data_IF_304729699426
#
_entry.id   IF_304729699426
#
_cell.length_a   1.000
_cell.length_b   1.000
_cell.length_c   1.000
_cell.angle_alpha   90.00
_cell.angle_beta   90.00
_cell.angle_gamma   90.00
#
_symmetry.space_group_name_H-M   'P 1'
#
loop_
_entity.id
_entity.type
_entity.pdbx_description
1 polymer ?
#
# COMPACT_ATOMS: atom_id res chain seq x y z
N UNK A 1 -11.66 5.18 90.88
CA UNK A 1 -10.19 5.82 92.10
C UNK A 1 -9.50 6.86 91.39
N UNK A 2 -9.43 8.04 91.41
CA UNK A 2 -8.18 8.96 91.13
C UNK A 2 -6.79 8.75 90.63
N UNK A 3 -6.78 9.33 89.69
CA UNK A 3 -5.56 9.87 89.23
C UNK A 3 -4.41 9.79 88.60
N UNK A 4 -4.24 10.50 87.31
CA UNK A 4 -2.47 10.77 86.54
C UNK A 4 -1.02 11.02 87.51
N UNK A 5 -0.60 10.41 86.90
CA UNK A 5 0.82 11.18 87.34
C UNK A 5 1.68 10.81 85.64
N UNK A 6 2.50 11.92 84.96
CA UNK A 6 3.16 12.24 83.69
C UNK A 6 4.36 12.30 84.40
N UNK A 7 5.24 11.65 82.92
CA UNK A 7 6.41 12.21 82.66
C UNK A 7 7.04 11.89 81.56
N UNK A 8 8.08 12.60 80.82
CA UNK A 8 8.81 12.91 79.79
C UNK A 8 9.88 12.02 79.75
N UNK A 9 10.37 11.34 78.81
CA UNK A 9 11.38 11.77 77.51
C UNK A 9 12.34 10.29 77.23
N UNK A 10 12.25 10.92 75.66
CA UNK A 10 13.19 10.53 74.49
C UNK A 10 13.40 9.23 74.35
N UNK A 11 13.60 9.17 73.01
CA UNK A 11 13.41 8.04 72.13
C UNK A 11 14.48 7.96 71.51
N UNK A 12 15.55 7.39 71.99
CA UNK A 12 17.16 7.23 71.08
C UNK A 12 16.82 5.32 71.09
N UNK A 13 16.69 5.51 69.20
CA UNK A 13 16.92 4.23 68.44
C UNK A 13 17.66 4.34 67.34
N UNK A 14 19.03 4.08 67.62
CA UNK A 14 19.98 3.71 66.11
C UNK A 14 19.19 2.62 65.01
N UNK A 15 18.95 2.58 64.00
CA UNK A 15 19.00 1.31 63.41
C UNK A 15 19.82 1.80 61.80
N UNK A 16 20.59 0.69 61.87
CA UNK A 16 21.47 0.45 60.40
C UNK A 16 20.45 -0.13 59.23
N UNK A 17 21.08 0.39 58.36
CA UNK A 17 20.97 -0.06 56.65
C UNK A 17 20.30 -1.32 56.40
N UNK A 18 19.92 -1.26 55.11
CA UNK A 18 19.65 -2.51 54.45
C UNK A 18 18.37 -2.38 53.95
N UNK A 19 18.12 -2.52 52.13
CA UNK A 19 17.19 -3.51 51.40
C UNK A 19 16.49 -2.32 50.90
N UNK A 20 16.48 -1.79 49.84
CA UNK A 20 15.93 -2.51 48.50
C UNK A 20 14.58 -1.81 48.00
N UNK A 21 13.82 -2.05 46.63
CA UNK A 21 13.08 -1.59 46.19
C UNK A 21 11.81 -2.28 46.99
N UNK A 22 10.47 -2.25 47.93
CA UNK A 22 9.64 -2.61 47.92
C UNK A 22 8.73 -1.73 47.08
N UNK A 23 7.52 -2.61 46.40
CA UNK A 23 6.76 -2.79 45.50
C UNK A 23 5.43 -2.11 46.06
N UNK A 24 5.58 -1.03 47.30
CA UNK A 24 4.47 -0.03 47.98
C UNK A 24 4.47 1.13 47.53
N UNK A 25 4.93 1.89 46.58
CA UNK A 25 4.92 2.68 46.32
C UNK A 25 3.81 2.99 44.67
N UNK A 26 3.38 2.08 44.93
CA UNK A 26 2.11 1.83 43.57
C UNK A 26 0.72 2.53 44.28
N UNK A 27 0.83 4.06 44.20
CA UNK A 27 0.13 4.91 44.46
C UNK A 27 -0.34 6.07 43.63
N UNK A 28 -0.71 6.39 42.65
CA UNK A 28 -2.06 7.18 41.84
C UNK A 28 -1.51 7.55 40.71
N UNK A 29 -1.13 6.40 39.50
CA UNK A 29 -1.39 6.93 38.31
C UNK A 29 -2.76 6.33 37.80
N UNK A 30 -3.43 5.87 37.11
CA UNK A 30 -4.41 4.81 36.40
C UNK A 30 -3.92 3.78 35.61
N UNK A 31 -3.98 2.75 35.90
CA UNK A 31 -3.45 1.51 35.11
C UNK A 31 -4.19 1.52 34.04
N UNK A 32 -3.40 1.49 32.45
CA UNK A 32 -3.53 1.69 30.90
C UNK A 32 -2.82 0.56 30.53
N UNK A 33 -2.38 -0.70 31.09
CA UNK A 33 -1.62 -1.24 30.66
C UNK A 33 -0.09 -1.43 29.73
N UNK A 34 0.19 -0.18 29.59
CA UNK A 34 1.38 0.27 29.38
C UNK A 34 2.72 -0.08 30.02
N UNK A 35 3.48 -1.38 30.15
CA UNK A 35 4.40 -1.63 30.85
C UNK A 35 5.57 -1.29 29.83
N UNK A 36 5.97 0.02 29.99
CA UNK A 36 7.48 0.73 29.71
C UNK A 36 8.55 0.21 30.81
N UNK A 37 8.57 -1.24 30.92
CA UNK A 37 9.60 -1.77 31.58
C UNK A 37 11.04 -2.14 30.54
N UNK A 38 12.03 -1.15 30.15
CA UNK A 38 12.97 -1.35 29.61
C UNK A 38 14.27 -2.50 30.25
N UNK A 39 13.47 -3.77 30.66
CA UNK A 39 14.67 -5.06 31.37
C UNK A 39 14.92 -5.45 30.07
N UNK A 40 15.59 -5.48 29.29
CA UNK A 40 16.21 -5.75 27.93
C UNK A 40 17.50 -5.59 28.46
N UNK A 41 18.85 -6.46 27.89
CA UNK A 41 20.01 -6.25 28.04
C UNK A 41 20.56 -4.95 27.48
N UNK A 42 21.90 -4.88 28.15
CA UNK A 42 22.72 -3.81 28.12
C UNK A 42 22.88 -3.59 26.47
N UNK A 43 22.20 -2.54 26.34
CA UNK A 43 22.45 -1.56 24.66
C UNK A 43 23.90 -0.79 24.63
N UNK A 44 24.83 -1.08 24.02
CA UNK A 44 25.78 -0.46 23.87
C UNK A 44 25.58 1.20 23.97
N UNK A 45 26.83 2.09 24.72
CA UNK A 45 26.36 3.89 24.53
C UNK A 45 26.79 3.90 22.86
N UNK A 46 25.72 4.53 22.88
CA UNK A 46 25.54 4.89 21.64
C UNK A 46 26.83 5.79 21.09
N UNK A 47 27.25 6.02 19.85
CA UNK A 47 28.19 6.87 18.69
C UNK A 47 28.30 8.51 19.31
N UNK A 48 28.81 9.32 19.44
CA UNK A 48 28.83 10.66 19.91
C UNK A 48 28.21 10.88 21.51
N UNK A 49 28.52 9.43 22.30
CA UNK A 49 28.13 10.28 24.34
C UNK A 49 29.57 10.45 24.74
N UNK A 50 29.03 11.16 25.69
CA UNK A 50 30.32 11.73 26.27
C UNK A 50 29.88 11.55 27.84
N UNK A 51 31.22 11.36 28.41
CA UNK A 51 31.20 10.78 29.85
C UNK A 51 31.42 12.53 30.72
N UNK A 52 30.63 13.49 31.69
CA UNK A 52 31.34 14.00 32.21
C UNK A 52 31.10 13.73 33.99
N UNK A 53 32.05 13.93 34.85
CA UNK A 53 32.20 14.35 35.97
C UNK A 53 31.56 15.47 36.56
N UNK A 54 30.50 15.14 37.30
CA UNK A 54 29.64 17.14 37.90
C UNK A 54 29.58 17.10 38.99
N UNK A 55 30.11 17.85 39.51
CA UNK A 55 30.23 18.22 40.97
C UNK A 55 28.75 19.02 41.67
N UNK A 56 28.30 18.72 42.53
CA UNK A 56 26.94 19.00 42.99
C UNK A 56 27.82 20.52 43.65
N UNK A 57 26.45 21.66 43.74
CA UNK A 57 26.48 22.94 44.17
C UNK A 57 27.62 23.32 45.71
N UNK A 58 27.78 22.67 46.92
CA UNK A 58 27.93 22.55 47.61
C UNK A 58 29.53 22.11 47.68
N UNK A 59 30.08 21.21 46.96
CA UNK A 59 31.03 21.01 46.56
C UNK A 59 32.12 21.69 45.17
N UNK A 60 31.85 22.60 44.79
CA UNK A 60 32.72 23.46 43.80
C UNK A 60 31.77 22.95 41.89
N UNK A 61 30.29 23.27 41.75
CA UNK A 61 29.69 22.92 41.24
C UNK A 61 30.03 22.88 39.79
N UNK A 62 29.56 21.84 39.47
CA UNK A 62 29.74 21.73 37.31
C UNK A 62 28.63 22.22 37.20
N UNK A 63 28.80 23.03 35.97
CA UNK A 63 28.34 23.39 34.84
C UNK A 63 28.31 22.57 33.71
N UNK A 64 27.19 21.64 33.19
CA UNK A 64 27.38 21.13 32.37
C UNK A 64 26.73 21.62 30.90
N UNK A 65 27.19 21.95 29.83
CA UNK A 65 26.23 22.44 28.77
C UNK A 65 26.16 21.90 27.48
N UNK A 66 25.15 21.46 27.16
CA UNK A 66 24.12 20.69 26.43
C UNK A 66 24.25 21.21 25.43
N UNK A 67 25.08 21.24 23.61
CA UNK A 67 24.94 21.48 22.76
C UNK A 67 23.52 22.27 22.26
N UNK A 68 23.09 23.29 22.02
CA UNK A 68 21.64 23.43 21.44
C UNK A 68 20.29 23.38 22.31
N UNK A 69 20.59 22.84 23.20
CA UNK A 69 19.94 22.47 24.76
C UNK A 69 19.77 23.14 25.57
N UNK A 70 21.04 23.81 26.16
CA UNK A 70 20.90 24.46 27.26
C UNK A 70 22.09 23.89 28.40
N UNK A 71 21.84 24.57 29.18
CA UNK A 71 23.30 23.73 30.80
C UNK A 71 22.18 23.20 31.85
N UNK A 72 23.08 22.81 33.03
CA UNK A 72 22.30 21.92 33.82
C UNK A 72 23.58 21.94 34.68
N UNK A 73 23.44 21.55 35.87
CA UNK A 73 23.92 21.32 36.79
C UNK A 73 22.81 20.55 37.96
N UNK A 74 24.26 19.94 38.78
CA UNK A 74 23.66 19.17 40.10
C UNK A 74 23.18 20.38 41.21
N UNK A 75 22.39 20.55 41.90
CA UNK A 75 21.77 21.68 43.05
C UNK A 75 22.35 20.82 44.74
N UNK A 76 22.40 21.61 45.84
CA UNK A 76 22.74 21.35 47.36
C UNK A 76 21.59 19.73 47.74
N UNK A 77 20.92 19.65 46.62
CA UNK A 77 20.02 18.40 47.17
C UNK A 77 20.18 17.30 46.36
N UNK A 78 21.07 17.19 45.75
CA UNK A 78 21.69 16.60 44.34
C UNK A 78 20.54 16.01 43.64
N UNK A 79 20.12 16.99 42.89
CA UNK A 79 18.84 17.18 42.07
C UNK A 79 19.60 17.54 40.18
N UNK A 80 19.57 17.42 39.55
CA UNK A 80 19.69 17.78 38.16
C UNK A 80 18.81 19.15 37.96
N UNK A 81 19.13 20.14 37.32
CA UNK A 81 18.27 21.79 37.72
C UNK A 81 19.10 22.53 36.26
N UNK A 82 18.54 23.27 35.62
CA UNK A 82 18.60 24.36 35.41
C UNK A 82 18.43 25.91 35.75
N UNK A 83 19.35 26.59 34.98
CA UNK A 83 19.52 28.08 35.24
C UNK A 83 17.96 28.42 34.30
N UNK A 84 17.96 27.75 33.49
CA UNK A 84 16.54 28.55 32.36
C UNK A 84 15.63 28.06 32.80
N UNK A 85 14.58 29.07 32.51
CA UNK A 85 13.24 27.97 32.70
C UNK A 85 12.72 27.66 31.55
N UNK A 86 12.76 27.71 30.65
CA UNK A 86 12.53 26.53 29.68
C UNK A 86 13.38 25.49 29.06
N UNK A 87 13.98 25.15 30.50
CA UNK A 87 14.73 23.21 30.65
C UNK A 87 14.22 22.82 31.92
N UNK A 88 13.56 21.14 31.33
CA UNK A 88 12.74 20.45 31.69
C UNK A 88 13.02 19.19 32.13
N UNK A 89 13.42 18.50 32.61
CA UNK A 89 13.61 17.36 33.01
C UNK A 89 12.49 15.86 33.32
N UNK A 90 12.91 14.76 32.86
CA UNK A 90 12.09 13.59 33.32
C UNK A 90 13.18 12.57 32.97
N UNK A 91 13.14 11.82 34.60
CA UNK A 91 13.32 10.43 34.87
C UNK A 91 12.57 9.26 34.17
N UNK A 92 12.98 8.26 33.93
CA UNK A 92 12.52 7.32 33.11
C UNK A 92 12.99 5.98 33.76
N UNK A 93 13.69 6.68 35.14
CA UNK A 93 13.97 5.90 36.17
C UNK A 93 15.13 4.50 35.66
N UNK A 94 15.67 3.33 36.34
CA UNK A 94 16.36 2.41 36.19
C UNK A 94 16.44 2.04 34.87
N UNK A 95 17.43 2.03 34.14
CA UNK A 95 18.43 1.51 32.87
C UNK A 95 19.44 0.73 32.75
N UNK A 96 19.67 0.29 31.95
CA UNK A 96 21.26 -0.29 32.02
C UNK A 96 22.30 0.11 30.97
N UNK A 97 21.70 1.62 30.46
CA UNK A 97 22.62 2.04 29.91
C UNK A 97 22.25 3.22 29.22
N UNK A 98 22.94 4.41 28.31
CA UNK A 98 22.46 5.62 27.33
C UNK A 98 21.50 5.29 26.51
N UNK A 99 22.20 4.09 26.07
CA UNK A 99 21.41 3.02 24.86
C UNK A 99 19.60 2.76 24.93
N UNK A 100 19.62 2.36 26.46
CA UNK A 100 18.32 2.18 26.46
C UNK A 100 17.20 2.91 26.46
N UNK A 101 17.60 4.59 26.58
CA UNK A 101 16.99 5.39 26.76
C UNK A 101 16.02 6.46 25.31
N UNK A 102 15.37 6.08 24.51
CA UNK A 102 14.75 5.75 23.06
C UNK A 102 13.41 6.69 23.18
N UNK A 103 12.44 6.15 23.87
CA UNK A 103 11.44 6.80 23.74
C UNK A 103 10.99 7.78 24.69
N UNK A 104 10.57 9.48 24.47
CA UNK A 104 10.77 10.67 24.79
C UNK A 104 8.79 10.17 25.66
N UNK A 105 9.43 10.78 27.09
CA UNK A 105 7.62 10.57 28.28
C UNK A 105 7.18 11.97 27.52
N UNK A 106 5.47 11.31 27.61
CA UNK A 106 4.39 12.50 27.51
C UNK A 106 4.41 13.06 28.86
N UNK A 107 4.23 12.56 29.97
CA UNK A 107 4.15 13.23 31.24
C UNK A 107 5.71 13.17 32.23
N UNK A 108 5.48 13.93 33.44
CA UNK A 108 6.48 14.20 34.47
C UNK A 108 7.96 14.58 34.11
N UNK A 109 8.05 15.65 33.02
CA UNK A 109 8.51 16.81 33.45
C UNK A 109 8.95 17.71 34.00
N UNK A 110 9.71 18.29 34.52
CA UNK A 110 10.32 18.93 35.60
C UNK A 110 11.45 19.94 35.45
N UNK A 111 11.40 21.32 36.04
CA UNK A 111 12.73 21.60 36.61
C UNK A 111 13.47 21.58 36.85
N UNK A 112 12.92 20.35 37.61
CA UNK A 112 13.69 19.66 39.10
C UNK A 112 13.66 18.49 38.62
N UNK A 113 14.84 17.38 39.19
CA UNK A 113 14.44 15.85 39.13
C UNK A 113 15.89 15.30 39.94
N UNK A 114 15.65 14.39 41.01
CA UNK A 114 16.97 13.58 41.58
C UNK A 114 17.63 13.17 41.09
N UNK A 115 18.77 12.98 41.47
CA UNK A 115 19.88 12.20 40.41
C UNK A 115 20.22 10.77 41.45
N UNK A 116 19.87 9.73 40.61
CA UNK A 116 19.86 8.40 41.28
C UNK A 116 21.19 7.55 40.27
N UNK A 117 21.66 6.95 40.72
CA UNK A 117 22.87 5.78 40.31
C UNK A 117 21.70 4.88 38.98
N UNK A 118 22.57 4.59 38.01
CA UNK A 118 21.80 3.64 37.34
C UNK A 118 19.98 4.37 36.51
N UNK A 119 20.10 5.52 36.81
CA UNK A 119 18.60 5.81 36.04
C UNK A 119 18.95 7.09 34.89
N UNK A 120 18.04 6.75 34.03
CA UNK A 120 18.07 7.21 33.17
C UNK A 120 17.15 8.68 33.06
N UNK A 121 17.54 9.91 32.09
CA UNK A 121 16.96 10.92 31.90
C UNK A 121 16.55 11.46 30.60
N UNK A 122 15.51 12.05 30.66
CA UNK A 122 15.26 12.88 29.08
C UNK A 122 15.87 14.61 29.31
N UNK A 123 16.05 15.54 28.85
CA UNK A 123 16.46 16.75 28.91
C UNK A 123 15.27 17.73 27.59
N UNK A 124 14.37 18.52 27.65
CA UNK A 124 14.12 19.23 26.67
C UNK A 124 14.41 20.58 26.70
N UNK A 125 14.38 21.60 25.60
CA UNK A 125 14.63 22.69 25.61
C UNK A 125 13.41 23.19 24.64
N UNK A 126 12.45 24.57 24.86
CA UNK A 126 11.54 25.33 24.31
C UNK A 126 12.51 26.06 23.46
N UNK A 127 12.04 25.80 21.78
CA UNK A 127 12.63 26.47 21.05
C UNK A 127 11.97 27.66 20.10
N UNK A 128 10.74 28.37 21.40
CA UNK A 128 10.68 29.98 21.04
C UNK A 128 9.05 29.66 21.79
N UNK A 129 8.82 30.53 22.37
CA UNK A 129 7.88 31.17 23.41
C UNK A 129 6.57 31.20 22.66
N UNK A 130 6.38 31.54 21.21
CA UNK A 130 5.06 32.26 20.93
C UNK A 130 4.37 31.33 19.90
N UNK A 131 4.43 30.20 19.46
CA UNK A 131 4.37 29.20 18.78
C UNK A 131 3.37 27.90 19.34
N UNK A 132 2.26 27.74 18.45
CA UNK A 132 1.08 27.11 18.88
C UNK A 132 1.32 25.42 18.94
N UNK A 133 2.69 25.02 18.36
CA UNK A 133 3.48 23.72 18.51
C UNK A 133 4.69 23.72 19.62
N UNK A 134 4.14 22.45 20.37
CA UNK A 134 5.50 22.48 21.34
C UNK A 134 6.53 21.82 20.59
N UNK A 135 7.38 22.80 19.96
CA UNK A 135 8.81 22.24 19.39
C UNK A 135 9.77 22.02 20.47
N UNK A 136 10.58 20.93 20.43
CA UNK A 136 11.43 21.22 21.40
C UNK A 136 13.04 20.59 20.93
N UNK A 137 14.17 21.10 21.30
CA UNK A 137 15.47 20.24 21.41
C UNK A 137 15.68 19.31 22.27
N UNK A 138 16.06 18.29 22.23
CA UNK A 138 16.61 16.95 23.52
C UNK A 138 17.90 16.51 24.01
N UNK A 139 18.22 16.21 24.74
CA UNK A 139 19.19 15.57 25.32
C UNK A 139 18.46 14.37 26.17
N UNK A 140 19.63 13.24 26.31
CA UNK A 140 19.62 12.03 26.86
C UNK A 140 20.50 12.08 27.97
N UNK A 141 20.51 12.10 29.02
CA UNK A 141 21.11 11.19 30.15
C UNK A 141 21.22 10.21 31.04
N UNK A 142 22.38 9.79 31.42
CA UNK A 142 22.40 8.58 31.85
C UNK A 142 23.30 8.64 33.52
N UNK A 143 22.86 8.25 34.87
CA UNK A 143 23.96 8.54 35.73
C UNK A 143 24.50 7.08 35.92
N UNK A 144 25.77 7.44 35.62
CA UNK A 144 26.87 6.02 35.71
C UNK A 144 27.08 5.77 36.97
N UNK A 145 27.98 6.38 38.15
CA UNK A 145 28.43 6.17 38.95
C UNK A 145 28.11 8.02 39.93
N UNK A 146 28.16 7.68 41.31
CA UNK A 146 28.34 9.10 42.02
C UNK A 146 29.79 8.76 42.11
N UNK A 147 30.14 10.59 42.62
CA UNK A 147 31.43 10.84 43.18
C UNK A 147 30.85 10.86 44.77
N UNK A 148 31.99 10.27 45.14
CA UNK A 148 31.52 10.28 46.73
C UNK A 148 33.23 10.35 47.27
N UNK A 149 32.20 11.20 48.51
CA UNK A 149 33.99 11.67 49.18
C UNK A 149 34.79 10.50 50.21
N UNK A 150 35.63 10.73 50.76
CA UNK A 150 36.20 9.69 51.83
C UNK A 150 35.67 9.27 53.14
N UNK A 151 34.37 9.99 52.96
CA UNK A 151 32.90 9.56 54.23
C UNK A 151 32.06 8.89 53.37
N UNK A 152 31.92 8.44 51.99
CA UNK A 152 31.03 8.35 51.52
C UNK A 152 29.38 9.10 51.06
N UNK A 153 29.99 10.35 51.30
CA UNK A 153 29.24 11.60 51.11
C UNK A 153 29.11 11.92 49.55
N UNK A 154 28.20 12.40 48.90
CA UNK A 154 27.67 12.49 47.41
C UNK A 154 28.21 13.72 47.18
N UNK A 155 29.17 13.85 46.51
CA UNK A 155 29.98 15.39 46.12
C UNK A 155 29.71 15.23 44.62
N UNK A 156 28.73 14.83 43.99
CA UNK A 156 28.52 15.03 42.68
C UNK A 156 27.35 13.35 42.29
N UNK A 157 28.11 13.32 40.50
CA UNK A 157 28.13 11.95 39.81
C UNK A 157 28.82 11.93 38.48
N UNK A 158 28.96 10.79 37.70
CA UNK A 158 29.53 10.74 36.60
C UNK A 158 27.97 10.12 35.81
N UNK A 159 28.02 11.54 34.78
CA UNK A 159 26.76 11.79 33.82
C UNK A 159 27.50 11.14 32.77
N UNK A 160 26.72 10.36 31.67
CA UNK A 160 27.14 10.13 30.28
C UNK A 160 25.95 11.29 29.85
N UNK A 161 25.83 11.53 28.76
CA UNK A 161 24.87 12.41 27.41
C UNK A 161 24.81 12.00 26.30
N UNK A 162 24.29 12.45 25.36
CA UNK A 162 24.22 12.50 23.54
C UNK A 162 23.16 14.23 23.79
N UNK A 163 23.96 15.16 22.66
CA UNK A 163 23.09 16.36 23.19
C UNK A 163 23.54 17.10 21.11
N UNK A 164 22.56 17.64 20.42
CA UNK A 164 21.40 17.29 20.82
C UNK A 164 21.20 15.92 20.63
N UNK A 165 19.58 15.42 20.92
CA UNK A 165 19.45 13.56 20.42
C UNK A 165 18.00 14.61 19.94
N UNK A 166 17.64 13.87 18.29
CA UNK A 166 16.28 13.96 17.78
C UNK A 166 16.02 12.14 17.86
N UNK A 167 14.94 12.55 19.37
CA UNK A 167 14.39 11.36 19.54
C UNK A 167 13.82 10.45 17.93
N UNK A 168 14.15 9.11 17.86
CA UNK A 168 13.69 8.51 16.94
C UNK A 168 11.97 7.77 17.98
N UNK A 169 11.10 8.24 17.37
CA UNK A 169 10.04 7.88 17.58
C UNK A 169 9.86 5.97 17.36
N UNK A 170 9.59 5.21 18.28
CA UNK A 170 9.27 4.09 17.82
C UNK A 170 8.31 3.71 16.92
N UNK A 171 7.02 4.56 16.76
CA UNK A 171 6.17 4.55 16.27
C UNK A 171 6.33 5.32 14.94
N UNK A 172 7.47 5.79 14.67
CA UNK A 172 7.59 6.59 13.23
C UNK A 172 7.67 5.13 12.17
N UNK A 173 6.93 4.82 11.37
CA UNK A 173 7.12 3.95 10.16
C UNK A 173 8.01 4.72 9.30
N UNK A 174 8.38 6.15 8.76
CA UNK A 174 9.20 6.44 7.77
C UNK A 174 10.28 5.90 7.25
N UNK A 175 11.08 5.11 8.44
CA UNK A 175 12.13 4.35 7.70
C UNK A 175 11.85 3.10 7.26
N UNK A 176 10.85 2.92 7.22
CA UNK A 176 10.64 1.79 6.27
C UNK A 176 10.11 1.53 4.75
N UNK A 177 9.91 2.95 4.57
CA UNK A 177 9.43 3.26 3.43
C UNK A 177 10.90 3.78 2.53
N UNK A 178 11.76 2.55 1.78
CA UNK A 178 12.97 3.59 1.32
C UNK A 178 12.91 3.69 -0.37
N UNK A 179 11.63 3.55 -0.81
CA UNK A 179 11.82 4.29 -2.32
C UNK A 179 11.16 5.99 -1.68
N UNK A 180 12.13 6.84 -1.87
CA UNK A 180 12.24 8.41 -2.09
C UNK A 180 10.67 8.80 -2.36
N UNK A 181 10.23 8.42 -3.42
CA UNK A 181 9.46 9.02 -4.44
C UNK A 181 8.09 8.48 -3.53
N UNK A 182 7.46 7.02 -3.07
CA UNK A 182 6.70 6.97 -2.22
C UNK A 182 6.59 7.84 -0.62
N UNK A 183 7.45 7.71 -0.48
CA UNK A 183 8.25 8.19 1.20
C UNK A 183 7.75 9.83 0.91
N UNK A 184 8.04 10.32 0.12
CA UNK A 184 7.66 11.39 0.16
C UNK A 184 6.02 11.77 0.19
N UNK A 185 5.46 10.67 -0.99
CA UNK A 185 4.25 10.95 -1.53
C UNK A 185 3.11 10.01 0.22
N UNK A 186 3.88 9.91 1.29
CA UNK A 186 3.29 9.03 2.03
C UNK A 186 3.01 10.38 3.33
N UNK A 187 4.10 11.21 3.01
CA UNK A 187 4.53 12.45 3.87
C UNK A 187 3.32 13.38 3.46
N UNK A 188 3.69 13.60 2.19
CA UNK A 188 2.62 14.60 1.78
C UNK A 188 1.19 14.26 2.21
N UNK A 189 0.47 12.72 1.53
CA UNK A 189 -1.22 12.59 1.91
C UNK A 189 -1.43 12.31 3.41
N UNK A 190 -0.46 12.26 4.13
CA UNK A 190 -1.00 10.92 5.43
C UNK A 190 -0.26 11.50 6.66
N UNK A 191 0.50 12.80 6.63
CA UNK A 191 1.44 13.02 7.72
C UNK A 191 0.26 13.93 8.05
N UNK A 192 -0.68 13.73 8.88
CA UNK A 192 -1.98 14.47 9.08
C UNK A 192 -1.60 15.75 10.15
N UNK A 193 -0.60 15.71 11.46
CA UNK A 193 -0.14 17.04 11.92
C UNK A 193 0.99 17.43 11.31
N UNK A 194 1.49 17.41 10.32
CA UNK A 194 2.68 18.22 9.60
C UNK A 194 4.15 17.63 10.70
N UNK A 195 4.16 16.46 11.11
CA UNK A 195 5.26 16.69 12.22
C UNK A 195 6.30 16.21 11.55
N UNK A 196 6.42 16.13 10.10
CA UNK A 196 7.69 15.05 9.17
C UNK A 196 7.64 13.43 9.64
N UNK A 197 6.75 13.04 10.12
CA UNK A 197 6.75 11.38 10.29
C UNK A 197 5.18 11.10 10.08
N UNK A 198 5.24 9.52 9.97
CA UNK A 198 3.67 8.86 9.87
C UNK A 198 4.28 7.53 11.31
N UNK A 199 2.90 7.69 11.60
CA UNK A 199 2.68 6.85 12.76
C UNK A 199 1.65 5.89 12.31
N UNK A 200 1.75 5.00 13.26
CA UNK A 200 0.48 3.77 12.79
C UNK A 200 -1.16 4.31 12.88
N UNK A 201 -1.12 5.21 14.07
CA UNK A 201 -2.46 5.81 14.33
C UNK A 201 -2.63 6.32 12.66
N UNK A 202 -1.94 7.51 12.23
CA UNK A 202 -2.16 8.00 10.51
C UNK A 202 -2.53 6.86 10.01
N UNK A 203 -1.31 5.71 9.67
CA UNK A 203 -1.58 4.68 8.45
C UNK A 203 -2.76 3.94 9.15
N UNK A 204 -3.39 3.64 10.00
CA UNK A 204 -4.60 3.17 10.05
C UNK A 204 -5.90 3.67 9.75
N UNK A 205 -5.83 5.16 9.13
CA UNK A 205 -6.99 5.89 9.16
C UNK A 205 -6.69 6.06 7.40
N UNK A 206 -5.58 5.48 7.03
CA UNK A 206 -5.58 5.29 5.13
C UNK A 206 -6.48 4.09 4.72
N UNK A 207 -7.22 4.52 3.73
CA UNK A 207 -7.98 3.74 2.86
C UNK A 207 -7.70 3.42 1.94
N UNK A 208 -7.14 4.46 1.13
CA UNK A 208 -6.76 4.72 -0.40
C UNK A 208 -5.52 5.33 -0.29
N UNK A 209 -4.94 4.82 -1.03
CA UNK A 209 -3.53 5.12 -1.93
C UNK A 209 -4.01 5.22 -3.52
N UNK A 210 -3.18 6.78 -3.96
CA UNK A 210 -3.56 7.30 -5.41
C UNK A 210 -2.68 7.31 -5.64
N UNK A 211 -0.78 6.41 -6.01
CA UNK A 211 0.34 7.03 -6.50
C UNK A 211 1.04 6.74 -8.01
N UNK A 212 -0.08 7.14 -8.54
CA UNK A 212 0.22 6.67 -10.14
C UNK A 212 1.33 8.02 -10.71
N UNK A 213 2.02 7.10 -11.93
CA UNK A 213 2.77 7.72 -12.60
C UNK A 213 4.53 8.62 -11.74
N UNK A 214 4.29 8.16 -10.45
CA UNK A 214 5.32 8.66 -9.27
C UNK A 214 6.71 8.37 -9.47
N UNK A 215 6.64 7.72 -10.78
CA UNK A 215 8.46 7.28 -10.98
C UNK A 215 8.81 6.41 -9.45
N UNK A 216 7.71 5.41 -8.63
CA UNK A 216 8.10 4.65 -7.53
C UNK A 216 8.66 3.31 -8.14
N UNK A 217 9.54 2.58 -7.91
CA UNK A 217 10.60 1.92 -8.02
C UNK A 217 10.10 0.52 -6.77
N UNK A 218 9.57 1.11 -6.11
CA UNK A 218 9.12 -0.23 -4.34
C UNK A 218 7.95 0.67 -3.75
N UNK A 219 6.81 -0.42 -3.22
CA UNK A 219 5.75 -0.21 -2.34
C UNK A 219 6.23 -0.82 -0.82
N UNK A 220 7.62 -1.34 -0.65
CA UNK A 220 8.08 -0.91 1.01
C UNK A 220 7.19 -0.04 1.74
N UNK A 221 6.65 -0.44 2.76
CA UNK A 221 6.35 0.11 3.63
C UNK A 221 4.54 0.40 3.62
N UNK A 222 3.94 -0.32 1.84
CA UNK A 222 2.50 -0.61 2.04
C UNK A 222 1.96 -1.42 3.42
N UNK A 223 2.70 -2.19 3.71
CA UNK A 223 2.21 -3.09 4.98
C UNK A 223 1.53 -2.58 5.76
N UNK A 224 2.24 -1.23 6.40
CA UNK A 224 1.92 -0.67 7.13
C UNK A 224 -0.06 -0.36 7.24
N UNK A 225 -0.26 0.02 5.69
CA UNK A 225 -1.55 1.11 5.36
C UNK A 225 -2.69 -0.73 5.52
N UNK A 226 -3.24 -1.02 6.95
CA UNK A 226 -3.99 -2.70 6.89
C UNK A 226 -5.38 -2.41 6.38
N UNK A 227 -5.77 -0.98 6.93
CA UNK A 227 -7.14 -0.92 6.54
C UNK A 227 -7.76 -0.13 4.62
N UNK A 228 -6.28 -0.73 3.85
CA UNK A 228 -6.14 -0.04 2.45
C UNK A 228 -7.50 -0.88 1.68
N UNK A 229 -8.24 -0.17 1.23
CA UNK A 229 -9.72 -0.87 0.55
C UNK A 229 -8.94 -0.88 -1.27
N UNK A 230 -8.45 0.70 -1.34
CA UNK A 230 -7.56 0.68 -2.78
C UNK A 230 -6.42 1.14 -3.10
N UNK A 231 -5.72 0.30 -3.77
CA UNK A 231 -4.52 1.37 -4.11
C UNK A 231 -4.50 1.46 -6.15
N UNK A 232 -4.02 2.19 -6.33
CA UNK A 232 -3.76 2.57 -7.64
C UNK A 232 -2.07 3.09 -7.35
N UNK A 233 -1.45 2.38 -8.19
CA UNK A 233 0.20 2.33 -8.36
C UNK A 233 0.64 2.48 -9.55
N UNK A 234 -0.85 2.64 -10.67
CA UNK A 234 -0.67 2.49 -12.28
C UNK A 234 0.63 3.16 -12.63
N UNK A 235 1.52 2.55 -13.80
CA UNK A 235 2.38 3.85 -14.60
C UNK A 235 3.98 4.04 -13.59
N UNK A 236 4.34 2.80 -12.92
CA UNK A 236 5.16 3.23 -12.12
C UNK A 236 6.39 2.23 -12.64
N UNK A 237 7.55 1.71 -12.05
CA UNK A 237 8.59 1.24 -12.12
C UNK A 237 8.51 -0.30 -10.98
N UNK A 238 7.50 -0.30 -11.06
CA UNK A 238 7.52 -1.37 -10.15
C UNK A 238 7.72 -2.65 -10.27
N UNK A 239 8.70 -3.64 -9.85
CA UNK A 239 9.16 -4.91 -10.17
C UNK A 239 8.60 -6.18 -9.31
N UNK A 240 8.39 -5.74 -8.24
CA UNK A 240 7.35 -6.56 -7.43
C UNK A 240 6.25 -5.55 -6.53
N UNK A 241 5.50 -6.45 -6.06
CA UNK A 241 4.10 -5.46 -5.48
C UNK A 241 3.91 -6.88 -4.04
N UNK A 242 4.21 -6.41 -2.81
CA UNK A 242 3.53 -7.31 -1.92
C UNK A 242 2.24 -6.54 -0.84
N UNK A 243 1.13 -7.69 -1.15
CA UNK A 243 0.13 -6.74 -0.50
C UNK A 243 -0.73 -7.91 0.42
N UNK A 244 0.33 -8.95 1.19
CA UNK A 244 -0.34 -9.98 1.86
C UNK A 244 -0.81 -9.21 3.29
N UNK A 245 -0.58 -8.20 3.42
CA UNK A 245 -1.25 -7.39 4.43
C UNK A 245 -2.07 -6.97 4.23
N UNK A 246 -2.51 -6.07 3.10
CA UNK A 246 -3.75 -5.33 2.64
C UNK A 246 -4.59 -5.96 2.22
N UNK A 247 -5.15 -7.13 2.68
CA UNK A 247 -6.02 -8.12 2.94
C UNK A 247 -7.95 -7.52 2.91
N UNK A 248 -7.98 -6.14 3.57
CA UNK A 248 -8.90 -5.08 3.03
C UNK A 248 -9.60 -4.76 1.77
N UNK A 249 -8.46 -4.93 0.72
CA UNK A 249 -8.23 -4.69 -0.72
C UNK A 249 -9.59 -5.05 -1.40
N UNK A 250 -10.34 -4.22 -2.15
CA UNK A 250 -11.39 -3.84 -3.18
C UNK A 250 -11.16 -4.08 -4.79
N UNK A 251 -10.03 -2.76 -5.03
CA UNK A 251 -9.29 -2.66 -5.96
C UNK A 251 -8.02 -2.59 -6.00
N UNK A 252 -7.55 -2.86 -7.10
CA UNK A 252 -5.75 -2.89 -7.03
C UNK A 252 -5.82 -2.49 -8.94
N UNK A 253 -5.28 -1.35 -9.22
CA UNK A 253 -4.65 -1.08 -10.43
C UNK A 253 -2.82 -0.42 -10.33
N UNK A 254 -2.36 -1.68 -11.00
CA UNK A 254 -1.11 -2.04 -10.84
C UNK A 254 -0.59 -2.05 -12.29
N UNK A 255 -1.49 -1.28 -13.51
CA UNK A 255 -1.18 -1.80 -15.09
C UNK A 255 0.22 -0.52 -15.05
N UNK A 256 0.30 -0.99 -16.31
CA UNK A 256 2.13 -0.22 -16.23
C UNK A 256 3.22 -0.02 -15.51
N UNK A 257 3.72 -1.70 -15.21
CA UNK A 257 4.85 -1.58 -14.15
C UNK A 257 5.53 -2.53 -14.88
N UNK A 258 6.15 -3.06 -14.22
CA UNK A 258 7.47 -4.34 -14.48
C UNK A 258 7.15 -5.35 -13.84
N UNK A 259 6.29 -5.83 -13.19
CA UNK A 259 5.86 -6.77 -12.62
C UNK A 259 6.21 -8.15 -13.16
N UNK A 260 7.31 -9.09 -12.73
CA UNK A 260 7.32 -10.27 -13.13
C UNK A 260 6.31 -11.35 -12.86
N UNK A 261 5.55 -10.81 -11.10
CA UNK A 261 4.66 -11.98 -10.71
C UNK A 261 3.72 -10.68 -9.86
N UNK A 262 2.11 -12.16 -9.38
CA UNK A 262 1.36 -10.96 -8.63
C UNK A 262 0.93 -11.45 -7.94
N UNK A 263 1.23 -11.44 -6.56
CA UNK A 263 0.52 -12.65 -5.92
C UNK A 263 -0.75 -11.73 -4.81
N UNK A 264 -1.85 -12.37 -5.64
CA UNK A 264 -3.26 -11.75 -4.53
C UNK A 264 -4.14 -12.86 -3.72
N UNK A 265 -3.51 -13.60 -3.62
CA UNK A 265 -4.12 -14.80 -2.64
C UNK A 265 -4.88 -14.87 -1.42
N UNK A 266 -3.92 -13.54 -0.46
CA UNK A 266 -4.30 -13.02 0.17
C UNK A 266 -5.86 -11.92 0.02
N UNK A 267 -5.71 -11.25 -0.73
CA UNK A 267 -6.42 -10.02 -1.16
C UNK A 267 -7.96 -10.77 -1.39
N UNK A 268 -8.52 -11.69 -0.65
CA UNK A 268 -9.57 -12.45 -1.32
C UNK A 268 -11.15 -11.53 -1.63
N UNK A 269 -11.13 -9.99 -0.57
CA UNK A 269 -12.25 -8.84 -0.90
C UNK A 269 -11.73 -8.18 -2.26
N UNK A 270 -10.97 -8.77 -3.10
CA UNK A 270 -10.82 -7.77 -4.24
C UNK A 270 -11.92 -8.10 -5.36
N UNK A 271 -12.58 -7.08 -6.05
CA UNK A 271 -13.34 -7.37 -6.75
C UNK A 271 -13.13 -6.51 -8.27
N UNK A 272 -12.42 -5.47 -8.25
CA UNK A 272 -11.11 -4.97 -9.11
C UNK A 272 -10.15 -5.39 -9.33
N UNK A 273 -9.31 -6.05 -10.54
CA UNK A 273 -8.16 -6.61 -10.56
C UNK A 273 -7.57 -5.48 -11.95
N UNK A 274 -6.75 -5.13 -11.94
CA UNK A 274 -6.45 -4.09 -13.53
C UNK A 274 -4.55 -4.31 -12.92
N UNK A 275 -3.99 -5.11 -13.84
CA UNK A 275 -2.59 -5.84 -13.92
C UNK A 275 -1.97 -5.58 -15.62
N UNK A 276 -2.97 -5.23 -16.02
CA UNK A 276 -2.07 -4.89 -17.48
C UNK A 276 -0.83 -4.01 -18.42
N UNK A 277 -0.37 -4.50 -19.47
CA UNK A 277 1.21 -3.98 -19.11
C UNK A 277 2.42 -4.03 -18.11
N UNK A 278 2.57 -5.34 -18.09
CA UNK A 278 3.17 -5.68 -17.42
C UNK A 278 4.25 -6.85 -17.64
N UNK A 279 4.75 -7.80 -17.00
CA UNK A 279 5.53 -9.05 -17.51
C UNK A 279 5.03 -10.26 -17.26
N UNK A 280 3.58 -10.74 -16.62
CA UNK A 280 3.54 -11.16 -15.57
C UNK A 280 3.71 -12.70 -16.72
N UNK A 281 3.97 -14.00 -16.14
CA UNK A 281 4.07 -15.09 -17.22
C UNK A 281 2.92 -16.33 -16.14
N UNK A 282 2.14 -15.78 -15.11
CA UNK A 282 0.89 -16.72 -14.88
C UNK A 282 0.27 -15.38 -13.84
N UNK A 283 -1.03 -15.93 -13.66
CA UNK A 283 -1.87 -14.86 -12.57
C UNK A 283 -2.84 -16.35 -11.99
N UNK A 284 -2.66 -16.61 -10.67
CA UNK A 284 -3.76 -17.11 -10.31
C UNK A 284 -4.44 -16.21 -9.47
N UNK A 285 -6.09 -16.53 -9.34
CA UNK A 285 -7.01 -15.52 -9.08
C UNK A 285 -7.96 -16.15 -8.40
N UNK A 286 -7.99 -17.49 -8.25
CA UNK A 286 -8.34 -18.59 -7.54
C UNK A 286 -9.18 -18.54 -6.14
N UNK A 287 -8.65 -17.21 -5.78
CA UNK A 287 -8.90 -16.91 -4.17
C UNK A 287 -9.96 -15.68 -4.22
N UNK A 288 -9.99 -15.00 -5.22
CA UNK A 288 -10.28 -13.82 -5.45
C UNK A 288 -12.11 -13.87 -5.80
N UNK A 289 -12.95 -14.64 -5.19
CA UNK A 289 -14.34 -15.03 -6.11
C UNK A 289 -15.15 -14.53 -5.90
N UNK A 290 -14.81 -13.10 -5.60
CA UNK A 290 -15.80 -12.04 -5.73
C UNK A 290 -15.54 -11.31 -6.84
N UNK A 291 -14.56 -11.44 -7.68
CA UNK A 291 -13.91 -10.41 -8.74
C UNK A 291 -15.06 -10.07 -9.66
N UNK A 292 -15.36 -9.13 -10.38
CA UNK A 292 -16.23 -8.59 -11.18
C UNK A 292 -15.69 -8.01 -12.57
N UNK A 293 -14.30 -7.64 -12.23
CA UNK A 293 -13.54 -6.92 -13.41
C UNK A 293 -12.09 -7.50 -13.00
N UNK A 294 -11.53 -7.80 -14.18
CA UNK A 294 -10.64 -8.59 -14.91
C UNK A 294 -9.96 -7.98 -15.46
N UNK A 295 -8.39 -6.73 -15.65
CA UNK A 295 -7.76 -6.31 -16.85
C UNK A 295 -6.23 -7.29 -16.71
N UNK A 296 -5.65 -8.26 -17.74
CA UNK A 296 -4.55 -8.66 -17.41
C UNK A 296 -4.17 -8.74 -18.53
N UNK A 297 -4.24 -7.64 -19.82
CA UNK A 297 -3.59 -7.75 -21.46
C UNK A 297 -2.57 -7.42 -20.77
N UNK A 298 -2.06 -7.34 -21.96
CA UNK A 298 -0.15 -6.93 -22.11
C UNK A 298 0.55 -7.60 -21.64
N UNK A 299 0.83 -8.46 -21.30
CA UNK A 299 1.36 -9.91 -20.26
C UNK A 299 1.71 -10.91 -21.21
N UNK A 300 2.56 -12.01 -20.50
CA UNK A 300 2.96 -13.52 -21.45
C UNK A 300 2.71 -14.23 -20.84
N UNK A 301 1.01 -14.44 -20.24
CA UNK A 301 0.06 -15.40 -20.21
C UNK A 301 0.00 -16.77 -20.85
N UNK A 302 0.24 -17.58 -20.53
CA UNK A 302 0.00 -18.75 -21.33
C UNK A 302 -1.01 -19.67 -21.13
N UNK A 303 -1.65 -19.41 -19.81
CA UNK A 303 -3.06 -20.03 -18.94
C UNK A 303 -3.62 -18.96 -18.17
N UNK A 304 -4.86 -18.96 -18.31
CA UNK A 304 -5.84 -18.21 -17.08
C UNK A 304 -6.51 -19.04 -16.66
N UNK A 305 -6.64 -19.59 -15.84
CA UNK A 305 -8.40 -19.64 -14.79
C UNK A 305 -8.83 -19.40 -14.18
N UNK A 306 -9.93 -18.78 -14.64
CA UNK A 306 -11.17 -18.04 -13.73
C UNK A 306 -12.36 -18.91 -13.54
N UNK A 307 -12.35 -19.89 -13.83
CA UNK A 307 -13.09 -21.04 -13.39
C UNK A 307 -13.68 -20.35 -12.03
N UNK A 308 -13.45 -20.23 -10.83
CA UNK A 308 -13.72 -19.64 -9.83
C UNK A 308 -14.00 -18.49 -9.15
N UNK A 309 -14.29 -17.99 -10.55
CA UNK A 309 -14.93 -16.11 -10.31
C UNK A 309 -16.03 -15.93 -11.00
N UNK A 310 -17.27 -16.36 -10.61
CA UNK A 310 -18.38 -16.52 -11.41
C UNK A 310 -18.92 -14.76 -11.88
N UNK A 311 -18.21 -14.21 -11.17
CA UNK A 311 -18.99 -12.71 -10.90
C UNK A 311 -18.05 -12.02 -11.82
N UNK A 312 -17.40 -12.38 -12.24
CA UNK A 312 -17.16 -11.35 -13.61
C UNK A 312 -17.81 -10.92 -14.77
N UNK A 313 -17.94 -10.03 -14.68
CA UNK A 313 -18.67 -9.22 -16.22
C UNK A 313 -17.76 -8.57 -17.05
N UNK A 314 -16.79 -8.14 -16.55
CA UNK A 314 -15.25 -7.92 -17.52
C UNK A 314 -14.39 -8.61 -17.63
N UNK A 315 -14.28 -9.40 -18.76
CA UNK A 315 -12.45 -9.28 -18.68
C UNK A 315 -11.89 -9.33 -19.96
N UNK A 316 -10.46 -8.77 -19.33
CA UNK A 316 -9.80 -8.57 -20.44
C UNK A 316 -8.77 -8.89 -20.47
N UNK A 317 -7.84 -9.78 -21.13
CA UNK A 317 -6.64 -10.80 -21.51
C UNK A 317 -5.63 -10.36 -22.74
N UNK A 318 -6.66 -9.35 -23.41
CA UNK A 318 -5.85 -9.33 -25.02
C UNK A 318 -4.25 -9.14 -24.80
N UNK A 319 -3.47 -9.26 -25.82
CA UNK A 319 -2.07 -9.29 -26.09
C UNK A 319 -1.76 -9.92 -24.73
N UNK A 320 -1.91 -11.72 -24.84
CA UNK A 320 -0.85 -12.59 -24.40
C UNK A 320 -0.70 -13.54 -25.39
N UNK A 321 -0.30 -14.98 -24.53
CA UNK A 321 0.22 -16.27 -25.17
C UNK A 321 -0.86 -17.33 -24.87
N UNK A 322 -2.16 -17.07 -24.60
CA UNK A 322 -3.06 -18.01 -24.34
C UNK A 322 -3.40 -18.73 -25.22
N UNK A 323 -3.52 -20.14 -25.07
CA UNK A 323 -4.00 -21.22 -26.38
C UNK A 323 -4.79 -21.61 -26.33
N UNK A 324 -6.00 -21.52 -25.48
CA UNK A 324 -7.19 -21.93 -24.78
C UNK A 324 -7.63 -20.90 -23.45
N UNK A 325 -8.89 -20.33 -23.61
CA UNK A 325 -9.34 -19.74 -22.74
C UNK A 325 -10.91 -20.55 -22.32
N UNK A 326 -10.87 -20.81 -21.14
CA UNK A 326 -12.20 -21.35 -20.38
C UNK A 326 -12.88 -20.44 -20.04
N UNK A 327 -14.09 -20.03 -20.30
CA UNK A 327 -14.99 -18.98 -19.78
C UNK A 327 -16.47 -19.41 -19.24
N UNK A 328 -16.62 -20.84 -19.21
CA UNK A 328 -17.65 -21.52 -18.52
C UNK A 328 -18.71 -21.31 -17.75
N UNK A 329 -17.78 -20.53 -16.51
CA UNK A 329 -18.04 -20.35 -15.13
C UNK A 329 -18.94 -19.06 -15.08
N UNK A 330 -18.31 -17.95 -16.04
CA UNK A 330 -18.40 -16.29 -15.98
C UNK A 330 -19.72 -16.07 -16.75
N UNK A 331 -20.41 -17.22 -16.27
CA UNK A 331 -21.93 -16.43 -17.06
C UNK A 331 -22.60 -15.21 -16.92
N UNK A 332 -21.89 -14.20 -16.03
CA UNK A 332 -22.17 -12.99 -16.23
C UNK A 332 -21.63 -12.04 -16.92
N UNK A 333 -20.26 -12.50 -17.87
CA UNK A 333 -19.76 -12.01 -18.88
C UNK A 333 -20.36 -11.37 -19.80
N UNK A 334 -20.84 -9.66 -19.65
CA UNK A 334 -20.96 -8.47 -20.76
C UNK A 334 -20.41 -8.05 -21.95
N UNK A 335 -18.48 -8.27 -21.27
CA UNK A 335 -17.56 -7.38 -22.20
C UNK A 335 -16.46 -8.30 -21.94
N UNK A 336 -16.05 -9.36 -23.56
CA UNK A 336 -14.60 -10.10 -23.22
C UNK A 336 -13.70 -9.38 -24.67
N UNK A 337 -12.90 -8.78 -23.98
CA UNK A 337 -11.38 -8.84 -24.86
C UNK A 337 -10.47 -9.83 -24.59
N UNK A 338 -10.09 -11.39 -25.78
CA UNK A 338 -9.49 -12.15 -25.59
C UNK A 338 -8.58 -12.00 -27.33
N UNK A 339 -8.78 -10.83 -27.86
CA UNK A 339 -7.61 -10.94 -29.52
C UNK A 339 -6.24 -10.53 -28.86
N UNK A 340 -5.79 -11.01 -29.98
CA UNK A 340 -3.75 -11.42 -29.79
C UNK A 340 -3.35 -12.12 -28.93
N UNK A 341 -4.11 -13.40 -29.08
CA UNK A 341 -3.73 -14.51 -28.57
C UNK A 341 -3.52 -15.66 -29.53
N UNK A 342 -3.52 -17.20 -29.26
CA UNK A 342 -3.12 -18.60 -29.85
C UNK A 342 -4.60 -18.87 -29.50
N UNK A 343 -5.80 -19.11 -29.54
CA UNK A 343 -7.07 -19.61 -29.43
C UNK A 343 -7.33 -20.20 -30.68
N UNK A 344 -7.36 -21.36 -30.53
CA UNK A 344 -7.80 -22.46 -31.28
C UNK A 344 -9.61 -22.32 -31.63
N UNK A 345 -10.05 -22.43 -30.75
CA UNK A 345 -11.74 -22.17 -29.82
C UNK A 345 -11.96 -21.58 -29.24
N UNK A 346 -12.49 -21.11 -29.51
CA UNK A 346 -13.63 -20.06 -28.12
C UNK A 346 -15.67 -20.51 -28.35
N UNK A 347 -15.07 -20.77 -26.85
CA UNK A 347 -16.92 -21.42 -26.23
C UNK A 347 -17.74 -20.36 -25.53
N UNK A 348 -18.50 -19.26 -26.12
CA UNK A 348 -19.40 -17.93 -25.59
C UNK A 348 -20.68 -18.83 -25.91
N UNK A 349 -21.40 -20.00 -25.92
CA UNK A 349 -22.73 -20.70 -26.04
C UNK A 349 -23.60 -20.13 -24.74
N UNK A 350 -22.75 -20.16 -22.83
CA UNK A 350 -23.42 -19.75 -22.16
C UNK A 350 -23.65 -18.09 -21.68
N UNK A 351 -23.08 -16.78 -22.49
CA UNK A 351 -22.70 -15.86 -22.18
C UNK A 351 -24.08 -15.36 -22.82
N UNK A 352 -25.30 -15.51 -23.03
CA UNK A 352 -26.22 -15.10 -22.98
C UNK A 352 -26.43 -13.35 -22.95
N UNK A 353 -25.99 -12.64 -21.54
CA UNK A 353 -25.79 -11.41 -21.86
C UNK A 353 -24.67 -10.72 -21.95
N UNK A 354 -24.06 -11.06 -23.56
CA UNK A 354 -22.77 -10.76 -24.05
C UNK A 354 -23.05 -9.95 -25.33
N UNK A 355 -22.49 -8.17 -24.32
CA UNK A 355 -22.86 -7.13 -25.64
C UNK A 355 -21.37 -7.03 -25.95
N UNK A 356 -20.38 -7.46 -25.92
CA UNK A 356 -18.85 -7.23 -26.28
C UNK A 356 -18.23 -8.42 -26.45
N UNK A 357 -17.93 -8.53 -27.89
CA UNK A 357 -16.85 -9.76 -27.85
C UNK A 357 -15.81 -9.39 -28.96
N UNK A 358 -14.76 -9.36 -28.37
CA UNK A 358 -13.31 -8.79 -29.18
C UNK A 358 -12.28 -10.10 -29.19
N UNK A 359 -11.93 -10.87 -30.49
CA UNK A 359 -11.32 -12.43 -30.33
C UNK A 359 -10.48 -12.31 -31.63
N UNK A 360 -10.44 -10.91 -32.14
CA UNK A 360 -9.66 -11.20 -33.27
C UNK A 360 -8.07 -11.04 -33.10
N UNK A 361 -7.30 -11.64 -34.11
CA UNK A 361 -5.60 -11.82 -33.86
C UNK A 361 -5.67 -13.59 -32.79
N UNK A 362 -6.52 -14.96 -33.37
CA UNK A 362 -6.11 -15.49 -32.90
C UNK A 362 -6.32 -16.72 -33.99
N UNK A 363 -6.35 -18.02 -33.97
CA UNK A 363 -6.71 -19.63 -34.86
C UNK A 363 -7.76 -19.74 -34.96
N UNK A 364 -8.84 -19.24 -34.76
CA UNK A 364 -10.05 -19.72 -34.70
C UNK A 364 -10.61 -19.86 -35.99
N UNK A 365 -11.25 -21.15 -36.20
CA UNK A 365 -11.84 -21.96 -37.48
C UNK A 365 -13.43 -21.33 -37.34
N UNK A 366 -14.19 -21.60 -36.03
CA UNK A 366 -15.09 -21.47 -35.85
C UNK A 366 -15.66 -20.17 -34.87
N UNK A 367 -16.57 -19.87 -35.14
CA UNK A 367 -17.46 -18.66 -34.01
C UNK A 367 -19.04 -18.91 -34.20
N UNK A 368 -19.58 -19.72 -33.04
CA UNK A 368 -20.84 -19.69 -32.65
C UNK A 368 -21.35 -18.59 -31.59
N UNK A 369 -21.91 -17.91 -32.18
CA UNK A 369 -22.91 -16.33 -31.27
C UNK A 369 -24.01 -16.45 -31.28
N UNK A 370 -24.66 -17.52 -31.59
CA UNK A 370 -26.13 -17.73 -31.85
C UNK A 370 -26.78 -17.46 -30.63
N UNK A 371 -26.25 -17.77 -29.24
CA UNK A 371 -26.92 -17.98 -28.09
C UNK A 371 -26.45 -16.38 -27.59
N UNK A 372 -25.76 -15.42 -28.40
CA UNK A 372 -25.38 -13.86 -27.59
C UNK A 372 -26.46 -12.74 -28.06
N UNK A 373 -27.67 -13.08 -28.13
CA UNK A 373 -28.50 -11.96 -29.00
C UNK A 373 -28.59 -11.06 -28.17
N UNK A 374 -28.01 -10.68 -27.21
CA UNK A 374 -27.51 -9.26 -26.69
C UNK A 374 -26.36 -8.15 -27.49
N UNK A 375 -25.98 -9.32 -27.93
CA UNK A 375 -24.37 -8.85 -29.03
C UNK A 375 -24.48 -7.19 -29.39
N UNK A 376 -23.81 -6.11 -29.50
CA UNK A 376 -23.78 -4.89 -30.46
C UNK A 376 -22.75 -5.05 -30.68
N UNK A 377 -21.32 -5.31 -30.20
CA UNK A 377 -20.09 -5.37 -30.89
C UNK A 377 -19.37 -6.70 -31.13
N UNK A 378 -18.81 -7.30 -32.13
CA UNK A 378 -18.45 -7.87 -32.71
C UNK A 378 -17.26 -7.72 -33.45
N UNK A 379 -15.65 -8.18 -32.94
CA UNK A 379 -14.33 -8.52 -33.47
C UNK A 379 -13.99 -9.60 -33.55
N UNK A 380 -14.02 -9.93 -34.43
CA UNK A 380 -13.50 -11.28 -35.19
C UNK A 380 -12.53 -11.62 -35.96
N UNK A 381 -11.44 -10.34 -36.39
CA UNK A 381 -11.08 -10.33 -37.40
C UNK A 381 -9.56 -11.13 -37.23
N UNK A 382 -8.80 -11.42 -38.52
CA UNK A 382 -7.63 -11.98 -38.05
C UNK A 382 -7.93 -13.36 -37.91
N UNK A 383 -8.36 -14.20 -38.24
CA UNK A 383 -8.75 -15.54 -37.68
C UNK A 383 -8.72 -16.75 -39.17
N UNK A 384 -9.17 -17.81 -38.65
CA UNK A 384 -9.60 -18.42 -40.05
C UNK A 384 -10.79 -19.37 -40.10
N UNK A 385 -11.93 -18.09 -39.52
CA UNK A 385 -13.19 -18.39 -39.47
C UNK A 385 -13.89 -18.66 -41.40
N UNK A 386 -14.50 -19.82 -41.59
CA UNK A 386 -14.84 -20.16 -42.85
C UNK A 386 -16.50 -19.64 -42.91
N UNK A 387 -17.33 -19.57 -41.95
CA UNK A 387 -18.88 -19.13 -41.47
C UNK A 387 -18.95 -18.37 -40.73
N UNK A 388 -19.90 -17.22 -41.09
CA UNK A 388 -20.34 -16.58 -39.74
C UNK A 388 -21.71 -16.40 -39.29
N UNK A 389 -22.22 -16.80 -39.10
CA UNK A 389 -24.24 -16.48 -38.92
C UNK A 389 -24.24 -15.44 -37.51
N UNK A 390 -24.77 -14.08 -38.21
CA UNK A 390 -25.37 -13.41 -37.54
C UNK A 390 -26.84 -13.20 -37.50
N UNK A 391 -27.33 -14.16 -37.49
CA UNK A 391 -28.96 -13.92 -38.23
C UNK A 391 -29.78 -13.82 -36.76
N UNK A 392 -29.06 -14.22 -35.68
CA UNK A 392 -29.51 -14.23 -34.46
C UNK A 392 -29.22 -12.76 -33.28
N UNK A 393 -28.02 -12.13 -33.83
CA UNK A 393 -27.56 -11.28 -33.41
C UNK A 393 -27.77 -9.42 -33.87
N UNK A 394 -29.28 -9.26 -33.64
CA UNK A 394 -29.73 -8.45 -34.57
C UNK A 394 -29.79 -6.71 -34.49
N UNK A 395 -29.02 -7.27 -32.45
CA UNK A 395 -28.14 -5.83 -32.08
C UNK A 395 -27.72 -5.33 -32.41
N UNK A 396 -26.57 -5.59 -33.42
CA UNK A 396 -25.18 -5.41 -34.07
C UNK A 396 -24.91 -4.16 -33.80
N UNK A 397 -24.29 -3.63 -33.98
CA UNK A 397 -24.53 -1.90 -34.56
C UNK A 397 -22.42 -1.70 -34.90
N UNK A 398 -21.24 -2.79 -34.26
CA UNK A 398 -20.45 -2.89 -34.74
C UNK A 398 -20.01 -4.29 -35.21
N UNK A 399 -19.31 -4.69 -36.52
CA UNK A 399 -18.81 -6.01 -36.85
C UNK A 399 -17.40 -5.85 -37.51
N UNK A 400 -16.73 -5.80 -36.97
CA UNK A 400 -15.19 -6.37 -37.84
C UNK A 400 -14.80 -7.61 -37.70
N UNK A 401 -14.76 -8.51 -39.33
CA UNK A 401 -14.19 -9.97 -39.46
C UNK A 401 -13.55 -9.67 -40.55
N UNK A 402 -12.86 -9.20 -40.58
CA UNK A 402 -11.89 -8.74 -41.98
C UNK A 402 -10.74 -9.84 -41.65
N UNK A 403 -9.84 -10.16 -42.38
CA UNK A 403 -8.76 -11.44 -42.46
C UNK A 403 -9.16 -12.68 -42.05
N UNK A 404 -10.09 -13.04 -42.53
CA UNK A 404 -10.80 -14.70 -42.19
C UNK A 404 -10.61 -15.49 -43.20
N UNK A 405 -11.64 -16.32 -43.33
CA UNK A 405 -11.69 -17.39 -44.48
C UNK A 405 -13.33 -17.64 -45.33
N UNK A 406 -14.16 -16.12 -45.20
CA UNK A 406 -15.42 -15.98 -45.33
C UNK A 406 -15.32 -16.23 -46.64
N UNK A 407 -16.44 -17.01 -47.24
CA UNK A 407 -16.93 -16.75 -48.73
C UNK A 407 -17.98 -16.06 -48.96
N UNK A 408 -18.71 -16.06 -48.21
CA UNK A 408 -20.15 -15.40 -48.14
C UNK A 408 -20.33 -14.53 -46.80
N UNK A 409 -21.16 -13.49 -46.66
CA UNK A 409 -21.87 -13.35 -45.32
C UNK A 409 -23.07 -12.49 -45.45
N UNK A 410 -24.41 -12.65 -44.46
CA UNK A 410 -25.39 -12.35 -44.25
C UNK A 410 -25.31 -11.57 -43.58
N UNK A 411 -26.11 -10.32 -43.91
CA UNK A 411 -26.20 -9.40 -42.52
C UNK A 411 -27.36 -9.03 -43.03
N UNK A 412 -28.48 -9.33 -43.49
CA UNK A 412 -30.21 -9.23 -43.71
C UNK A 412 -30.98 -8.96 -42.62
N UNK A 413 -30.52 -9.73 -41.26
CA UNK A 413 -31.18 -9.46 -39.93
C UNK A 413 -30.27 -8.49 -39.07
N UNK A 414 -29.23 -7.68 -39.25
CA UNK A 414 -28.28 -6.99 -38.74
C UNK A 414 -28.72 -5.36 -39.01
N UNK A 415 -30.22 -5.07 -38.94
CA UNK A 415 -30.51 -3.90 -39.19
C UNK A 415 -30.13 -2.55 -38.73
N UNK A 416 -29.27 -2.63 -37.04
CA UNK A 416 -28.72 -1.73 -36.23
C UNK A 416 -27.05 -1.27 -36.58
N UNK A 417 -26.85 -1.83 -38.09
CA UNK A 417 -25.38 -1.79 -38.09
C UNK A 417 -25.16 -0.64 -38.71
N UNK A 418 -24.21 0.36 -37.92
CA UNK A 418 -23.50 1.65 -38.21
C UNK A 418 -22.21 0.90 -39.10
N UNK A 419 -21.29 0.47 -38.14
CA UNK A 419 -20.04 -0.06 -38.64
C UNK A 419 -19.71 -1.09 -38.92
N UNK A 420 -19.66 -1.22 -40.61
CA UNK A 420 -18.88 -2.63 -40.75
C UNK A 420 -17.72 -3.01 -41.93
N UNK A 421 -16.85 -4.13 -41.32
CA UNK A 421 -15.48 -4.38 -41.90
C UNK A 421 -15.24 -6.12 -42.34
N UNK A 422 -15.06 -6.35 -43.77
CA UNK A 422 -15.07 -7.66 -43.74
C UNK A 422 -13.41 -7.77 -45.21
N UNK A 423 -13.14 -7.24 -45.14
CA UNK A 423 -12.11 -6.48 -46.05
C UNK A 423 -11.35 -8.59 -45.87
N UNK A 424 -10.13 -8.28 -46.86
CA UNK A 424 -9.10 -10.06 -47.11
C UNK A 424 -10.31 -10.87 -46.70
N UNK A 425 -11.24 -11.39 -47.46
CA UNK A 425 -11.89 -12.59 -46.95
C UNK A 425 -11.98 -12.93 -49.07
N UNK A 426 -12.10 -14.23 -48.64
CA UNK A 426 -11.51 -14.92 -50.10
C UNK A 426 -12.89 -14.97 -51.25
N UNK A 427 -13.92 -14.72 -50.36
CA UNK A 427 -14.97 -14.84 -51.14
C UNK A 427 -15.40 -16.21 -52.24
N UNK A 428 -16.04 -16.21 -52.93
CA UNK A 428 -15.64 -17.29 -53.99
C UNK A 428 -14.22 -17.21 -55.26
N UNK A 429 -13.91 -16.49 -54.57
CA UNK A 429 -11.96 -16.11 -55.33
C UNK A 429 -12.37 -14.93 -56.51
N UNK A 430 -13.36 -14.43 -56.70
CA UNK A 430 -13.71 -12.99 -57.45
C UNK A 430 -14.71 -12.42 -57.08
N UNK A 431 -15.47 -12.68 -56.34
CA UNK A 431 -17.04 -11.74 -55.59
C UNK A 431 -16.78 -12.25 -54.46
N UNK A 432 -17.04 -11.36 -53.55
CA UNK A 432 -17.67 -11.07 -51.74
C UNK A 432 -19.19 -11.46 -51.75
N UNK A 433 -19.50 -11.80 -51.42
CA UNK A 433 -21.23 -12.00 -51.62
C UNK A 433 -21.59 -11.37 -50.03
N UNK A 434 -21.89 -10.42 -50.39
CA UNK A 434 -23.02 -9.68 -49.19
C UNK A 434 -24.41 -9.86 -49.66
N UNK A 435 -25.65 -10.95 -48.43
CA UNK A 435 -26.66 -10.32 -48.36
C UNK A 435 -27.09 -9.25 -46.99
N UNK A 436 -27.64 -7.97 -47.65
CA UNK A 436 -27.85 -6.71 -46.75
C UNK A 436 -29.71 -6.51 -46.59
N UNK A 437 -29.86 -5.92 -45.61
CA UNK A 437 -31.43 -5.26 -45.95
C UNK A 437 -31.10 -3.71 -46.69
N UNK A 438 -30.21 -3.26 -47.61
CA UNK A 438 -30.02 -1.98 -48.49
C UNK A 438 -28.99 -2.31 -49.72
N UNK A 439 -29.04 -1.28 -50.49
CA UNK A 439 -28.49 -1.65 -52.13
C UNK A 439 -27.68 -0.29 -52.34
N UNK A 440 -27.26 -0.06 -53.29
CA UNK A 440 -26.42 0.52 -53.57
C UNK A 440 -27.15 2.59 -53.85
N UNK A 441 -28.58 2.77 -53.37
CA UNK A 441 -29.62 3.73 -53.60
C UNK A 441 -29.72 4.13 -52.13
N UNK A 442 -30.10 3.29 -50.71
CA UNK A 442 -29.89 3.63 -49.10
C UNK A 442 -29.18 2.73 -48.53
N UNK A 443 -27.53 3.07 -49.00
CA UNK A 443 -26.66 2.21 -48.33
C UNK A 443 -26.12 3.65 -46.64
N UNK A 444 -26.64 2.35 -45.40
CA UNK A 444 -26.45 3.65 -44.21
C UNK A 444 -25.49 4.59 -44.44
N UNK A 445 -25.31 5.16 -43.59
CA UNK A 445 -24.18 6.89 -43.96
C UNK A 445 -22.52 6.58 -43.47
N UNK A 446 -22.77 5.46 -42.57
CA UNK A 446 -21.61 4.99 -42.01
C UNK A 446 -21.14 3.81 -42.58
N UNK A 447 -21.69 2.95 -43.61
CA UNK A 447 -21.53 1.48 -44.32
C UNK A 447 -20.26 2.31 -45.41
N UNK A 448 -18.99 1.88 -45.19
CA UNK A 448 -18.03 1.91 -46.06
C UNK A 448 -18.05 1.20 -47.12
N UNK A 449 -17.87 1.35 -48.43
CA UNK A 449 -17.85 0.49 -49.72
C UNK A 449 -16.85 0.39 -50.01
N UNK A 450 -15.64 -0.49 -49.40
CA UNK A 450 -14.59 -0.75 -49.44
C UNK A 450 -14.12 -1.23 -50.85
N UNK A 451 -13.12 -1.16 -51.72
CA UNK A 451 -12.13 -1.90 -52.24
C UNK A 451 -11.76 -3.31 -52.02
N UNK A 452 -12.18 -4.12 -52.38
CA UNK A 452 -12.24 -5.57 -51.26
C UNK A 452 -9.95 -6.08 -51.98
N UNK A 453 -9.73 -6.22 -51.11
CA UNK A 453 -8.37 -7.25 -51.66
C UNK A 453 -8.11 -8.60 -50.57
N UNK A 454 -7.86 -9.26 -51.71
CA UNK A 454 -7.67 -10.80 -50.84
C UNK A 454 -6.17 -11.30 -52.08
N UNK A 455 -5.39 -11.71 -51.00
CA UNK A 455 -4.26 -11.85 -51.73
C UNK A 455 -3.73 -10.98 -53.39
N UNK A 456 -3.84 -10.02 -52.72
CA UNK A 456 -3.31 -9.05 -53.45
C UNK A 456 -4.37 -8.66 -54.82
N UNK A 457 -5.34 -9.01 -54.93
CA UNK A 457 -6.53 -8.81 -55.72
C UNK A 457 -7.25 -8.26 -55.33
N UNK A 458 -7.83 -7.73 -56.38
CA UNK A 458 -9.28 -7.08 -56.36
C UNK A 458 -10.04 -8.07 -56.14
N UNK A 459 -10.95 -8.02 -55.46
CA UNK A 459 -12.77 -8.65 -55.36
C UNK A 459 -14.00 -7.54 -55.23
N UNK A 460 -14.77 -8.12 -55.81
CA UNK A 460 -15.66 -7.16 -56.27
C UNK A 460 -17.18 -7.55 -55.21
N UNK A 461 -17.65 -6.59 -54.29
CA UNK A 461 -19.01 -6.61 -53.63
C UNK A 461 -20.00 -6.88 -54.20
N UNK A 462 -20.76 -7.97 -54.26
CA UNK A 462 -21.89 -8.15 -54.40
C UNK A 462 -23.09 -8.22 -53.56
N UNK A 463 -24.27 -6.81 -53.32
CA UNK A 463 -25.54 -7.01 -53.10
C UNK A 463 -26.50 -7.81 -53.55
N UNK A 464 -26.75 -8.31 -52.50
CA UNK A 464 -28.22 -9.41 -52.64
C UNK A 464 -29.18 -8.76 -51.91
N UNK A 465 -30.10 -7.96 -52.16
CA UNK A 465 -31.28 -7.15 -51.36
C UNK A 465 -32.18 -8.91 -51.04
N UNK A 466 -32.43 -8.92 -49.72
CA UNK A 466 -33.53 -9.69 -49.09
C UNK A 466 -34.94 -8.90 -48.43
N UNK A 467 -36.07 -9.27 -49.31
CA UNK A 467 -37.33 -8.59 -49.22
C UNK A 467 -37.91 -8.97 -47.98
#
# INVERSE_FOLDING_TARGET
MKTKIFMMMALVTLLMGGNACTEEDKGLAPDDGTSLGNGGDAVPDPEGTILVSVRNESNGKTIVKLSEVGTFYIDEGDNFVSSSTYIEFCSVGAVNSLGNIRAVPDKGWASRVAVQKGCGYWVRAKINDDNIYDDYIYARLYVDDYILSAINTILGAYVKYQSPYTPVNPEDLLEYFPDKAFKDYVLREFDIDNNKRLTRKEADLVTSINCVKMGISSLKGIEFFTNLTSLECDSNQLTTLDMSKNVLLNWLWCDANQLTSLDVASNIRLRYLSCNDNQLTSLDVRSNQRLVFLGCSNNKLRALDVSKNPEIYYLSCWNNELTELNISANILLERLYCNDNQLSSLDVSKHSVLSSLTCGNNLLTTLDINSNQMLKSLSCYNNQIQALDLSKNTQLTHVWCNGNQLTSLDISENRALERFMCANNPGDGLVFLITAWFDNSNIPENFSKGSYTYDGKAITIQYILKD
#
